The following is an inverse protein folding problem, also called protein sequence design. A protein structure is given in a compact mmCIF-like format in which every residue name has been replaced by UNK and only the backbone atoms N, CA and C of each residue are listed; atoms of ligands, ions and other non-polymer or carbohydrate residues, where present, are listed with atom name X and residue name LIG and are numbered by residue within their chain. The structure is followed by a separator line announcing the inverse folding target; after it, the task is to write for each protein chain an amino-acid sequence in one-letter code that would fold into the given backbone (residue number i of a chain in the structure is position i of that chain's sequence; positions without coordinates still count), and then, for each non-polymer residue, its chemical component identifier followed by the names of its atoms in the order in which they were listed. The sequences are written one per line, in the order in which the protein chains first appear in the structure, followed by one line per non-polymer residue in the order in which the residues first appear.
data_IF_478309462547
#
_entry.id   IF_478309462547
#
_cell.length_a   1.000
_cell.length_b   1.000
_cell.length_c   1.000
_cell.angle_alpha   90.00
_cell.angle_beta   90.00
_cell.angle_gamma   90.00
#
_symmetry.space_group_name_H-M   'P 1'
#
loop_
_entity.id
_entity.type
_entity.pdbx_description
1 polymer ?
#
# COMPACT_ATOMS: atom_id res chain seq x y z
N UNK A 1 31.04 -33.47 5.63
CA UNK A 1 29.62 -32.95 6.60
C UNK A 1 29.48 -32.00 5.50
N UNK A 2 28.47 -33.20 4.79
CA UNK A 2 27.36 -33.21 3.30
C UNK A 2 26.11 -32.64 3.25
N UNK A 3 25.42 -31.43 2.94
CA UNK A 3 24.40 -31.06 2.84
C UNK A 3 23.82 -31.28 1.45
N UNK A 4 22.60 -32.46 1.77
CA UNK A 4 21.95 -32.59 0.53
C UNK A 4 21.49 -31.20 -0.41
N UNK A 5 20.90 -31.69 -1.40
CA UNK A 5 20.09 -30.95 -2.45
C UNK A 5 18.79 -31.99 -2.59
N UNK A 6 17.38 -31.38 -2.38
CA UNK A 6 16.47 -32.09 -2.76
C UNK A 6 16.01 -31.75 -4.43
N UNK A 7 16.39 -33.21 -5.24
CA UNK A 7 16.21 -32.89 -6.41
C UNK A 7 14.57 -33.25 -6.58
N UNK A 8 13.71 -31.97 -6.85
CA UNK A 8 11.85 -32.09 -6.88
C UNK A 8 11.36 -32.68 -8.09
N UNK A 9 11.32 -33.62 -8.50
CA UNK A 9 10.74 -34.50 -9.70
C UNK A 9 9.10 -33.85 -10.04
N UNK A 10 8.68 -32.86 -10.76
CA UNK A 10 7.35 -32.98 -11.40
C UNK A 10 6.90 -33.87 -11.71
N UNK A 11 5.62 -33.76 -11.65
CA UNK A 11 4.37 -34.48 -11.93
C UNK A 11 4.32 -34.73 -13.50
N UNK A 12 3.93 -35.65 -13.88
CA UNK A 12 4.15 -36.18 -15.90
C UNK A 12 2.73 -35.80 -16.36
N UNK A 13 2.44 -35.14 -16.70
CA UNK A 13 1.21 -34.54 -17.69
C UNK A 13 0.82 -35.85 -18.51
N UNK A 14 -0.40 -37.13 -18.00
CA UNK A 14 -0.86 -38.21 -19.07
C UNK A 14 -1.11 -37.85 -20.44
N UNK A 15 -0.43 -38.45 -21.46
CA UNK A 15 -1.13 -38.20 -22.82
C UNK A 15 -2.59 -38.58 -22.88
N UNK A 16 -3.50 -37.82 -23.97
CA UNK A 16 -4.35 -38.09 -24.18
C UNK A 16 -4.84 -39.37 -24.85
N UNK A 17 -5.95 -40.67 -24.22
CA UNK A 17 -6.26 -41.75 -25.00
C UNK A 17 -6.81 -41.69 -26.60
N UNK A 18 -6.21 -41.85 -27.51
CA UNK A 18 -6.61 -42.10 -28.90
C UNK A 18 -8.01 -42.39 -28.72
N UNK A 19 -9.34 -41.96 -29.61
CA UNK A 19 -10.58 -42.60 -29.74
C UNK A 19 -10.28 -44.47 -30.38
N UNK A 20 -11.41 -45.00 -29.80
CA UNK A 20 -11.94 -46.28 -29.78
C UNK A 20 -11.98 -46.71 -31.59
N UNK A 21 -11.56 -47.43 -32.23
CA UNK A 21 -12.66 -47.71 -34.04
C UNK A 21 -13.20 -48.80 -33.27
N UNK A 22 -14.48 -48.33 -33.48
CA UNK A 22 -15.87 -48.88 -33.65
C UNK A 22 -16.09 -48.74 -35.41
N UNK A 23 -15.88 -50.18 -35.41
CA UNK A 23 -17.03 -51.53 -36.14
C UNK A 23 -17.74 -50.26 -37.03
N UNK A 24 -17.83 -49.89 -38.21
CA UNK A 24 -18.94 -49.99 -39.01
C UNK A 24 -18.22 -49.84 -40.43
N UNK A 25 -18.29 -51.73 -40.84
CA UNK A 25 -18.60 -52.37 -41.95
C UNK A 25 -19.73 -53.74 -41.52
N UNK A 26 -20.56 -53.44 -41.38
CA UNK A 26 -21.74 -54.41 -41.48
C UNK A 26 -22.32 -54.67 -42.55
N UNK A 27 -22.29 -55.30 -43.45
CA UNK A 27 -23.34 -56.43 -44.12
C UNK A 27 -24.26 -55.55 -45.13
N UNK A 28 -23.96 -55.75 -46.42
CA UNK A 28 -24.41 -55.29 -47.35
C UNK A 28 -23.88 -57.50 -48.12
N UNK A 29 -24.20 -58.00 -47.91
CA UNK A 29 -24.54 -59.45 -48.49
C UNK A 29 -25.80 -60.18 -48.28
N UNK A 30 -26.63 -60.73 -48.94
CA UNK A 30 -28.08 -61.41 -49.20
C UNK A 30 -29.17 -60.34 -49.35
N UNK A 31 -29.68 -60.36 -50.88
CA UNK A 31 -30.93 -60.45 -50.89
C UNK A 31 -30.79 -61.31 -52.38
N UNK A 32 -31.11 -62.73 -52.52
CA UNK A 32 -32.00 -63.45 -52.94
C UNK A 32 -32.23 -63.26 -54.27
N UNK A 33 -31.65 -64.63 -55.25
CA UNK A 33 -32.55 -65.14 -56.15
C UNK A 33 -34.43 -65.37 -55.95
N UNK A 34 -34.93 -64.94 -56.91
CA UNK A 34 -36.15 -65.64 -57.08
C UNK A 34 -36.77 -65.85 -58.49
N UNK A 35 -36.59 -66.94 -59.30
CA UNK A 35 -37.12 -67.28 -60.20
C UNK A 35 -38.63 -67.00 -60.66
N UNK A 36 -38.76 -66.90 -61.71
CA UNK A 36 -40.24 -67.37 -62.41
C UNK A 36 -40.74 -66.09 -63.64
N UNK A 37 -40.83 -66.64 -64.72
CA UNK A 37 -41.08 -66.99 -65.89
C UNK A 37 -42.47 -66.03 -66.77
N UNK A 38 -42.37 -65.53 -67.51
CA UNK A 38 -43.13 -64.89 -69.05
C UNK A 38 -44.50 -63.76 -68.65
N UNK A 39 -43.83 -62.97 -69.48
CA UNK A 39 -44.77 -62.49 -70.43
C UNK A 39 -44.10 -61.26 -71.41
N UNK A 40 -44.24 -61.74 -72.20
CA UNK A 40 -44.10 -61.24 -74.04
C UNK A 40 -44.59 -59.81 -73.68
N UNK A 41 -43.88 -58.62 -74.23
CA UNK A 41 -43.46 -57.16 -75.43
C UNK A 41 -44.09 -56.03 -74.65
N UNK A 42 -43.01 -55.72 -74.02
CA UNK A 42 -43.65 -53.85 -73.97
C UNK A 42 -43.61 -53.35 -72.82
N UNK A 43 -42.54 -53.85 -71.91
CA UNK A 43 -42.58 -53.10 -70.25
C UNK A 43 -41.32 -52.86 -69.78
N UNK A 44 -39.83 -53.07 -71.27
CA UNK A 44 -38.28 -52.82 -70.92
C UNK A 44 -37.93 -51.70 -70.47
N UNK A 45 -38.90 -50.60 -71.19
CA UNK A 45 -38.74 -48.96 -70.99
C UNK A 45 -39.03 -48.91 -70.18
N UNK A 46 -40.13 -49.21 -69.15
CA UNK A 46 -40.40 -48.97 -67.95
C UNK A 46 -39.26 -49.38 -66.43
N UNK A 47 -39.01 -50.07 -66.88
CA UNK A 47 -38.01 -50.79 -65.80
C UNK A 47 -36.59 -49.95 -65.95
N UNK A 48 -36.15 -49.45 -67.33
CA UNK A 48 -35.18 -48.64 -67.19
C UNK A 48 -35.49 -47.32 -66.56
N UNK A 49 -36.78 -46.83 -67.13
CA UNK A 49 -37.01 -45.35 -66.12
C UNK A 49 -37.43 -45.39 -65.12
N UNK A 50 -37.15 -46.65 -63.94
CA UNK A 50 -37.28 -46.79 -62.76
C UNK A 50 -36.22 -46.75 -62.78
N UNK A 51 -35.35 -47.67 -62.77
CA UNK A 51 -33.75 -47.72 -62.65
C UNK A 51 -32.90 -45.87 -62.62
N UNK A 52 -33.45 -45.39 -63.87
CA UNK A 52 -32.84 -44.13 -63.87
C UNK A 52 -33.72 -43.30 -63.00
N UNK A 53 -34.56 -43.41 -62.70
CA UNK A 53 -35.28 -42.11 -61.27
C UNK A 53 -34.31 -42.45 -60.02
N UNK A 54 -34.49 -44.14 -59.28
CA UNK A 54 -33.56 -44.42 -58.65
C UNK A 54 -31.97 -44.17 -58.20
N UNK A 55 -31.02 -43.56 -59.53
CA UNK A 55 -30.04 -43.53 -60.04
C UNK A 55 -30.24 -41.75 -59.36
N UNK A 56 -31.21 -41.19 -60.56
CA UNK A 56 -31.04 -39.62 -60.41
C UNK A 56 -31.26 -39.20 -58.82
N UNK A 57 -32.52 -40.11 -58.20
CA UNK A 57 -32.46 -39.78 -56.50
C UNK A 57 -31.08 -40.08 -55.77
N UNK A 58 -30.28 -41.13 -56.28
CA UNK A 58 -29.07 -41.22 -55.87
C UNK A 58 -28.11 -39.90 -56.17
N UNK A 59 -28.33 -39.80 -57.04
CA UNK A 59 -26.87 -38.57 -57.47
C UNK A 59 -27.60 -37.19 -56.80
N UNK A 60 -28.95 -36.97 -56.43
CA UNK A 60 -29.44 -36.06 -55.72
C UNK A 60 -29.38 -36.01 -54.30
N UNK A 61 -28.54 -36.93 -54.28
CA UNK A 61 -28.50 -37.53 -52.45
C UNK A 61 -27.19 -37.17 -52.14
N UNK A 62 -26.07 -37.79 -53.17
CA UNK A 62 -25.05 -37.31 -52.96
C UNK A 62 -24.00 -35.80 -53.50
N UNK A 63 -25.30 -35.54 -54.32
CA UNK A 63 -25.33 -34.19 -54.35
C UNK A 63 -24.97 -33.53 -53.24
N UNK A 64 -26.18 -33.51 -52.33
CA UNK A 64 -26.77 -33.29 -50.94
C UNK A 64 -25.70 -33.34 -50.02
N UNK A 65 -25.16 -34.89 -49.76
CA UNK A 65 -23.95 -34.69 -48.72
C UNK A 65 -22.71 -34.00 -49.16
N UNK A 66 -22.51 -34.20 -50.67
CA UNK A 66 -21.31 -33.23 -50.95
C UNK A 66 -21.53 -31.84 -50.53
N UNK A 67 -22.47 -31.29 -50.78
CA UNK A 67 -22.76 -30.22 -50.32
C UNK A 67 -22.79 -29.38 -48.95
N UNK A 68 -23.45 -30.78 -48.44
CA UNK A 68 -23.31 -30.98 -46.41
C UNK A 68 -21.72 -30.71 -46.24
N UNK A 69 -21.01 -31.86 -46.38
CA UNK A 69 -19.61 -31.59 -46.42
C UNK A 69 -18.56 -30.48 -46.78
N UNK A 70 -19.03 -29.86 -47.84
CA UNK A 70 -18.23 -28.57 -48.28
C UNK A 70 -19.23 -27.43 -46.94
N UNK A 71 -19.83 -27.28 -46.66
CA UNK A 71 -20.52 -26.14 -45.59
C UNK A 71 -19.39 -26.65 -43.97
N UNK A 72 -19.80 -28.10 -43.96
CA UNK A 72 -19.38 -28.72 -43.08
C UNK A 72 -17.67 -28.59 -42.85
N UNK A 73 -16.81 -28.39 -43.85
CA UNK A 73 -15.35 -28.01 -44.07
C UNK A 73 -15.74 -26.40 -44.47
N UNK A 74 -16.41 -25.36 -44.41
CA UNK A 74 -16.70 -24.16 -44.42
C UNK A 74 -16.20 -23.75 -42.75
N UNK A 75 -17.11 -24.51 -42.27
CA UNK A 75 -17.31 -24.20 -40.83
C UNK A 75 -15.75 -24.51 -40.08
N UNK A 76 -15.39 -25.91 -40.38
CA UNK A 76 -14.32 -26.37 -39.79
C UNK A 76 -12.84 -25.40 -39.97
N UNK A 77 -12.55 -24.51 -41.15
CA UNK A 77 -11.82 -23.74 -41.67
C UNK A 77 -12.39 -22.73 -41.03
N UNK A 78 -13.00 -22.08 -40.90
CA UNK A 78 -13.52 -21.05 -39.92
C UNK A 78 -12.67 -21.10 -38.69
N UNK A 79 -13.59 -22.17 -38.05
CA UNK A 79 -12.75 -22.36 -36.93
C UNK A 79 -11.33 -22.52 -36.51
N UNK A 80 -10.91 -23.05 -37.20
CA UNK A 80 -9.48 -23.01 -37.56
C UNK A 80 -8.91 -21.79 -37.87
N UNK A 81 -9.52 -20.60 -38.34
CA UNK A 81 -8.94 -19.63 -38.80
C UNK A 81 -8.62 -18.78 -37.39
N UNK A 82 -10.23 -19.27 -36.14
CA UNK A 82 -10.23 -18.52 -35.20
C UNK A 82 -9.24 -18.64 -34.19
N UNK A 83 -8.93 -20.07 -34.09
CA UNK A 83 -8.16 -20.50 -33.25
C UNK A 83 -6.64 -20.38 -34.17
N UNK A 84 -6.42 -19.94 -34.97
CA UNK A 84 -5.10 -19.35 -35.63
C UNK A 84 -4.75 -17.69 -35.19
N UNK A 85 -6.13 -17.18 -34.76
CA UNK A 85 -6.10 -16.07 -34.51
C UNK A 85 -5.86 -15.45 -32.74
N UNK A 86 -6.37 -16.75 -31.95
CA UNK A 86 -6.29 -16.80 -30.57
C UNK A 86 -4.61 -16.89 -30.26
N UNK A 87 -4.18 -18.18 -30.97
CA UNK A 87 -2.50 -18.26 -30.84
C UNK A 87 -1.97 -17.53 -30.94
N UNK A 88 -1.94 -16.39 -31.80
CA UNK A 88 -1.12 -15.22 -32.17
C UNK A 88 -1.42 -14.14 -31.37
N UNK A 89 -2.20 -14.24 -30.75
CA UNK A 89 -2.92 -13.13 -29.44
C UNK A 89 -1.90 -13.40 -28.45
N UNK A 90 -1.76 -14.82 -27.81
CA UNK A 90 -1.45 -15.26 -27.04
C UNK A 90 0.19 -15.83 -27.40
N UNK A 91 0.70 -15.73 -28.11
CA UNK A 91 2.23 -15.41 -28.40
C UNK A 91 2.92 -13.64 -28.53
N UNK A 92 1.71 -12.75 -28.73
CA UNK A 92 2.15 -11.66 -28.46
C UNK A 92 1.73 -11.50 -27.28
N UNK A 93 1.11 -11.59 -26.63
CA UNK A 93 0.83 -11.53 -25.09
C UNK A 93 1.99 -11.88 -24.36
N UNK A 94 2.66 -13.28 -24.84
CA UNK A 94 3.89 -13.66 -23.68
C UNK A 94 4.94 -12.49 -24.06
N UNK A 95 5.52 -12.24 -25.84
CA UNK A 95 6.53 -11.18 -25.98
C UNK A 95 6.33 -10.16 -25.13
N UNK A 96 4.91 -9.43 -24.67
CA UNK A 96 5.04 -8.44 -23.24
C UNK A 96 5.22 -9.11 -22.50
N UNK A 97 4.71 -9.80 -22.08
CA UNK A 97 5.19 -10.26 -20.19
C UNK A 97 6.39 -10.84 -20.50
N UNK A 98 7.17 -10.62 -21.22
CA UNK A 98 8.51 -11.23 -21.30
C UNK A 98 9.07 -9.38 -20.94
N UNK A 99 8.61 -9.07 -22.12
CA UNK A 99 9.33 -7.71 -22.26
C UNK A 99 9.09 -6.53 -20.58
N UNK A 100 7.85 -7.25 -20.45
CA UNK A 100 7.60 -6.52 -18.71
C UNK A 100 8.59 -7.35 -17.77
N UNK A 101 8.65 -8.17 -17.68
CA UNK A 101 9.38 -8.95 -16.55
C UNK A 101 11.17 -8.77 -17.20
N UNK A 102 11.27 -8.56 -18.29
CA UNK A 102 12.73 -7.70 -18.29
C UNK A 102 13.15 -6.90 -17.75
N UNK A 103 12.15 -5.98 -18.02
CA UNK A 103 11.83 -4.58 -17.57
C UNK A 103 11.48 -4.56 -15.98
N UNK A 104 11.04 -4.98 -15.33
CA UNK A 104 10.88 -5.48 -13.76
C UNK A 104 12.37 -6.45 -13.13
N UNK A 105 12.41 -7.00 -13.96
CA UNK A 105 13.81 -7.90 -13.90
C UNK A 105 15.24 -6.58 -13.62
N UNK A 106 15.28 -5.49 -14.79
CA UNK A 106 16.53 -4.29 -14.79
C UNK A 106 15.73 -3.25 -13.69
N UNK A 107 14.63 -3.50 -13.20
CA UNK A 107 14.58 -2.44 -12.11
C UNK A 107 14.64 -2.81 -10.79
N UNK A 108 14.45 -4.22 -10.53
CA UNK A 108 14.59 -5.17 -9.39
C UNK A 108 16.32 -5.08 -9.22
N UNK A 109 17.41 -5.09 -10.37
CA UNK A 109 18.67 -5.59 -11.01
C UNK A 109 19.46 -4.74 -10.06
N UNK A 110 18.54 -3.40 -11.26
CA UNK A 110 19.18 -1.61 -10.80
C UNK A 110 18.99 -1.69 -9.25
N UNK A 111 17.53 -1.69 -9.38
CA UNK A 111 16.98 -1.30 -7.78
C UNK A 111 17.80 -2.50 -6.71
N UNK A 112 18.35 -3.50 -6.75
CA UNK A 112 18.99 -4.65 -5.78
C UNK A 112 20.91 -4.63 -5.47
N UNK A 113 21.28 -3.79 -5.90
CA UNK A 113 22.74 -3.19 -6.23
C UNK A 113 22.92 -3.00 -4.31
N UNK A 114 23.46 -3.89 -3.37
CA UNK A 114 23.82 -3.87 -2.14
C UNK A 114 24.88 -3.01 -2.35
N UNK A 115 24.70 -2.04 -3.25
CA UNK A 115 25.89 -0.93 -3.18
C UNK A 115 25.40 0.32 -3.71
N UNK A 116 24.22 1.42 -3.23
CA UNK A 116 24.64 2.97 -3.31
C UNK A 116 23.35 3.03 -4.60
N UNK A 117 21.93 1.73 -4.58
CA UNK A 117 21.29 2.68 -5.13
C UNK A 117 20.59 3.83 -4.13
N UNK A 118 20.41 4.78 -5.24
CA UNK A 118 20.37 6.19 -4.87
C UNK A 118 18.72 6.05 -4.32
N UNK A 119 18.45 6.20 -3.01
CA UNK A 119 17.20 6.22 -2.65
C UNK A 119 17.02 7.65 -2.00
N UNK A 120 16.02 7.26 -3.61
CA UNK A 120 15.70 9.03 -3.75
C UNK A 120 14.23 9.38 -3.05
N UNK A 121 14.03 8.71 -1.48
CA UNK A 121 13.39 9.09 -0.88
C UNK A 121 14.34 9.44 -0.09
N UNK A 122 13.72 10.55 0.99
CA UNK A 122 14.01 11.09 1.97
C UNK A 122 14.78 10.21 3.84
N UNK A 123 15.83 9.69 3.30
CA UNK A 123 16.32 9.05 4.54
C UNK A 123 15.53 10.05 5.89
N UNK A 124 14.43 9.10 6.83
CA UNK A 124 14.54 9.64 8.36
C UNK A 124 15.12 8.87 9.22
N UNK A 125 15.62 9.68 10.41
CA UNK A 125 16.28 9.03 11.24
C UNK A 125 15.38 7.56 12.41
N UNK A 126 13.63 8.41 12.20
CA UNK A 126 13.39 7.29 12.66
C UNK A 126 13.13 6.25 11.74
N UNK A 127 13.52 5.61 10.85
CA UNK A 127 13.44 4.71 10.04
C UNK A 127 14.64 4.26 9.10
N UNK A 128 15.76 4.42 10.47
CA UNK A 128 17.54 3.64 9.99
C UNK A 128 17.36 2.75 10.94
N UNK A 129 17.95 1.75 10.87
CA UNK A 129 17.99 0.45 11.49
C UNK A 129 19.06 1.21 12.94
N UNK A 130 18.90 0.95 14.03
CA UNK A 130 20.16 1.24 15.43
C UNK A 130 21.45 0.59 14.93
N UNK A 131 21.53 -0.20 14.32
CA UNK A 131 22.81 -0.82 13.96
C UNK A 131 23.33 -0.26 13.01
N UNK A 132 23.07 0.37 11.71
CA UNK A 132 23.23 1.28 10.89
C UNK A 132 23.75 2.67 11.06
N UNK A 133 22.98 3.24 12.09
CA UNK A 133 22.91 4.59 12.73
C UNK A 133 24.43 5.19 12.64
N UNK A 134 25.18 4.36 13.47
CA UNK A 134 26.74 4.88 13.13
C UNK A 134 27.31 5.35 11.85
N UNK A 135 27.05 4.52 10.79
CA UNK A 135 27.53 4.36 9.92
C UNK A 135 27.10 5.66 8.66
N UNK A 136 25.80 5.48 9.01
CA UNK A 136 25.21 7.00 8.39
C UNK A 136 25.30 7.70 8.72
N UNK A 137 25.47 8.31 9.82
CA UNK A 137 26.08 9.62 10.89
C UNK A 137 27.34 9.63 10.31
N UNK A 138 28.46 8.49 10.58
CA UNK A 138 29.59 8.89 9.52
C UNK A 138 29.64 9.83 8.12
N UNK A 139 28.62 8.75 7.46
CA UNK A 139 28.50 9.36 6.01
C UNK A 139 28.05 10.93 5.77
N UNK A 140 27.41 10.83 6.63
CA UNK A 140 26.33 12.03 6.80
C UNK A 140 27.81 13.24 7.29
N UNK A 141 27.80 13.04 8.37
CA UNK A 141 29.38 14.24 8.84
C UNK A 141 30.34 14.33 7.75
N UNK A 142 30.80 13.38 7.20
CA UNK A 142 31.80 13.50 6.05
C UNK A 142 31.46 14.52 4.98
N UNK A 143 30.13 13.96 4.57
CA UNK A 143 29.46 14.96 3.43
C UNK A 143 28.84 15.99 3.90
N UNK A 144 29.12 16.76 4.58
CA UNK A 144 28.77 17.98 5.52
C UNK A 144 29.83 18.41 5.41
N UNK A 145 30.97 17.41 5.72
CA UNK A 145 32.58 18.71 5.79
C UNK A 145 32.51 18.95 4.61
N UNK A 146 32.97 18.06 3.62
CA UNK A 146 32.93 18.37 2.45
C UNK A 146 32.62 18.66 1.46
N UNK A 147 31.13 18.62 1.07
CA UNK A 147 30.24 19.14 0.08
C UNK A 147 29.96 20.64 0.81
N UNK A 148 28.99 20.56 1.68
CA UNK A 148 28.35 21.68 2.23
C UNK A 148 29.26 23.09 2.87
N UNK A 149 30.06 22.79 3.53
CA UNK A 149 31.69 23.44 4.18
C UNK A 149 31.97 23.94 3.45
N UNK A 150 32.64 23.20 2.21
CA UNK A 150 33.83 23.39 1.24
C UNK A 150 32.80 24.20 -0.11
N UNK A 151 31.35 23.98 -0.70
CA UNK A 151 30.72 24.65 -1.31
C UNK A 151 30.27 25.87 -0.61
N UNK A 152 30.17 25.92 0.43
CA UNK A 152 29.45 27.30 1.07
C UNK A 152 29.82 27.22 2.38
N UNK A 153 30.96 27.93 2.69
CA UNK A 153 31.96 27.76 3.91
C UNK A 153 31.55 28.77 4.95
N UNK A 154 30.49 29.89 4.67
CA UNK A 154 29.40 30.41 5.61
C UNK A 154 28.79 29.78 6.51
N UNK A 155 28.58 28.10 6.07
CA UNK A 155 27.57 27.27 6.33
C UNK A 155 28.59 27.01 7.94
N UNK A 156 29.37 26.84 8.04
CA UNK A 156 30.33 26.14 9.28
C UNK A 156 30.43 27.27 10.53
N UNK A 157 30.08 28.53 10.42
CA UNK A 157 29.98 29.60 11.31
C UNK A 157 28.50 28.96 11.99
N UNK A 158 27.24 29.03 10.88
CA UNK A 158 25.73 29.06 11.39
C UNK A 158 25.86 27.85 11.51
N UNK A 159 25.82 26.39 11.19
CA UNK A 159 26.20 25.52 11.91
C UNK A 159 26.55 24.95 12.91
N UNK A 160 25.94 25.03 14.19
CA UNK A 160 27.23 25.08 15.35
C UNK A 160 27.72 23.48 15.93
N UNK A 161 28.87 23.10 16.16
CA UNK A 161 29.01 21.98 16.53
C UNK A 161 28.04 20.77 17.36
N UNK A 162 27.09 21.06 17.74
CA UNK A 162 26.14 20.34 19.17
C UNK A 162 25.45 19.88 17.70
N UNK A 163 25.07 20.47 16.83
CA UNK A 163 23.62 19.67 15.59
C UNK A 163 23.47 18.50 15.31
N UNK A 164 24.49 17.54 15.62
CA UNK A 164 24.48 15.75 16.04
C UNK A 164 23.50 15.66 17.49
N UNK A 165 23.38 16.20 17.99
CA UNK A 165 22.74 15.74 19.40
C UNK A 165 21.21 16.60 19.45
N UNK A 166 21.02 17.04 18.18
CA UNK A 166 19.46 17.56 17.55
C UNK A 166 18.67 16.62 16.38
N UNK A 167 18.12 15.92 16.52
CA UNK A 167 17.59 14.60 15.96
C UNK A 167 16.95 15.47 14.33
N UNK A 168 15.96 16.70 14.99
CA UNK A 168 15.20 17.55 13.92
C UNK A 168 16.51 18.32 13.01
N UNK A 169 17.44 18.43 13.26
CA UNK A 169 18.46 19.08 12.83
C UNK A 169 19.28 17.91 11.81
N UNK A 170 19.50 16.67 12.47
CA UNK A 170 20.19 15.70 11.93
C UNK A 170 19.51 14.95 10.47
N UNK A 171 18.02 15.22 10.76
CA UNK A 171 17.06 15.10 9.74
C UNK A 171 16.76 15.97 8.31
N UNK A 172 16.80 17.25 9.10
CA UNK A 172 17.19 18.28 8.29
C UNK A 172 18.14 18.06 7.04
N UNK A 173 19.50 17.85 8.10
CA UNK A 173 20.59 17.48 7.26
C UNK A 173 20.70 16.04 6.28
N UNK A 174 19.66 15.53 6.36
CA UNK A 174 19.43 13.88 5.58
C UNK A 174 19.00 14.16 4.61
N UNK A 175 17.90 15.11 4.40
CA UNK A 175 17.01 15.34 3.72
C UNK A 175 17.42 16.12 2.85
N UNK A 176 18.60 17.48 3.12
CA UNK A 176 19.27 18.00 2.25
C UNK A 176 20.26 17.57 1.47
N UNK A 177 21.18 16.06 1.84
CA UNK A 177 21.76 15.06 1.25
C UNK A 177 21.26 14.81 0.21
N UNK A 178 19.78 14.07 0.19
CA UNK A 178 18.89 13.35 -0.54
C UNK A 178 18.49 14.97 -1.86
N UNK A 179 18.16 15.94 -1.39
CA UNK A 179 17.90 17.03 -1.95
C UNK A 179 19.15 17.35 -3.16
N UNK A 180 20.45 17.26 -2.32
CA UNK A 180 21.89 17.72 -3.08
C UNK A 180 21.98 16.66 -4.36
N UNK A 181 21.56 14.97 -3.97
CA UNK A 181 22.16 13.92 -4.83
C UNK A 181 21.16 13.88 -5.89
N UNK A 182 19.58 14.75 -6.00
CA UNK A 182 18.35 14.80 -6.89
C UNK A 182 19.31 16.19 -7.37
N UNK A 183 19.93 17.05 -7.16
CA UNK A 183 20.47 18.18 -7.95
C UNK A 183 21.37 17.53 -8.60
N UNK A 184 22.44 17.35 -8.26
CA UNK A 184 23.74 17.04 -8.62
C UNK A 184 24.41 15.85 -9.04
N UNK A 185 24.02 14.40 -8.61
CA UNK A 185 24.32 13.38 -8.93
C UNK A 185 23.32 12.56 -10.03
N UNK A 186 22.08 12.75 -10.01
CA UNK A 186 21.24 12.62 -10.80
C UNK A 186 21.43 12.82 -11.97
N UNK A 187 21.86 12.16 -12.67
CA UNK A 187 21.51 12.04 -14.87
C UNK A 187 20.62 12.99 -15.63
N UNK A 188 19.61 12.90 -14.55
CA UNK A 188 18.50 13.66 -15.19
C UNK A 188 17.70 14.55 -14.36
N UNK A 189 19.34 15.34 -13.96
CA UNK A 189 18.31 16.48 -12.98
C UNK A 189 18.13 17.88 -13.61
N UNK A 190 17.01 18.68 -13.57
CA UNK A 190 16.55 19.30 -14.11
C UNK A 190 17.41 21.13 -13.38
N UNK A 191 17.77 21.84 -14.06
CA UNK A 191 17.94 23.04 -13.44
C UNK A 191 17.27 23.54 -11.92
N UNK A 192 15.67 23.50 -12.47
CA UNK A 192 15.30 23.83 -11.01
C UNK A 192 15.20 22.63 -9.60
N UNK A 193 16.06 21.53 -9.50
CA UNK A 193 16.43 20.89 -8.63
C UNK A 193 17.54 21.38 -7.80
N UNK A 194 18.39 22.25 -8.56
CA UNK A 194 19.44 22.83 -8.10
C UNK A 194 18.95 24.32 -7.14
N UNK A 195 17.87 25.02 -7.67
CA UNK A 195 17.07 25.94 -7.49
C UNK A 195 16.59 25.78 -5.94
N UNK A 196 15.76 24.82 -5.59
CA UNK A 196 15.01 24.14 -4.75
C UNK A 196 16.26 23.65 -3.64
N UNK A 197 17.41 22.82 -4.17
CA UNK A 197 18.71 22.80 -3.22
C UNK A 197 18.85 23.97 -2.37
N UNK A 198 19.00 25.18 -3.14
CA UNK A 198 19.38 26.28 -2.67
C UNK A 198 18.74 26.96 -1.50
N UNK A 199 17.18 26.83 -1.92
CA UNK A 199 16.34 27.45 -0.86
C UNK A 199 16.40 26.39 0.22
N UNK A 200 16.32 25.49 0.28
CA UNK A 200 16.51 24.23 1.26
C UNK A 200 17.75 24.63 2.10
N UNK A 201 18.87 24.70 1.64
CA UNK A 201 20.23 24.89 2.36
C UNK A 201 19.85 26.07 3.11
N UNK A 202 19.39 27.50 2.66
CA UNK A 202 19.11 28.51 3.41
C UNK A 202 18.15 28.18 4.66
N UNK A 203 16.69 27.39 4.45
CA UNK A 203 15.79 26.87 4.71
C UNK A 203 16.43 26.56 6.31
N UNK A 204 17.10 25.14 5.70
CA UNK A 204 18.18 24.50 7.15
C UNK A 204 18.87 25.48 8.01
N UNK A 205 19.53 25.93 7.38
CA UNK A 205 20.57 26.91 8.02
C UNK A 205 20.09 27.95 9.25
N UNK A 206 18.93 28.47 8.67
CA UNK A 206 18.44 29.53 9.38
C UNK A 206 17.47 28.86 10.37
N UNK A 207 17.12 27.43 10.31
CA UNK A 207 16.77 26.39 11.27
C UNK A 207 17.53 25.83 12.34
N UNK A 208 18.94 25.80 11.88
CA UNK A 208 20.11 25.52 12.72
C UNK A 208 20.65 26.55 13.45
N UNK A 209 20.23 27.48 13.21
CA UNK A 209 21.01 28.94 13.67
C UNK A 209 20.07 29.07 14.90
N UNK A 210 18.60 29.44 14.91
CA UNK A 210 17.60 29.29 15.59
C UNK A 210 17.54 28.34 16.61
N UNK A 211 17.50 27.03 16.25
CA UNK A 211 17.56 25.68 16.83
C UNK A 211 18.62 25.58 17.97
N UNK A 212 20.03 26.32 17.65
CA UNK A 212 21.25 25.84 18.59
C UNK A 212 21.57 27.38 19.17
N UNK A 213 20.48 28.52 19.23
CA UNK A 213 21.19 29.52 19.71
C UNK A 213 20.89 29.69 21.21
N UNK A 214 20.42 28.75 21.99
CA UNK A 214 20.65 28.82 23.37
C UNK A 214 21.59 27.41 23.71
N UNK A 215 21.99 26.72 23.06
CA UNK A 215 23.10 25.36 23.53
C UNK A 215 24.22 26.21 24.24
N UNK A 216 24.43 25.38 24.78
CA UNK A 216 26.43 25.59 25.47
C UNK A 216 27.61 26.20 23.93
N UNK A 217 28.43 26.48 24.35
CA UNK A 217 29.42 26.59 23.39
C UNK A 217 30.34 25.09 23.45
N UNK A 218 31.63 25.37 22.55
CA UNK A 218 32.12 23.94 21.97
C UNK A 218 32.99 24.70 23.87
N UNK A 219 33.10 23.50 24.71
CA UNK A 219 34.41 23.94 25.75
C UNK A 219 33.63 24.42 26.72
N UNK A 220 32.50 25.01 26.84
CA UNK A 220 31.62 25.36 28.06
C UNK A 220 31.06 23.45 29.07
N UNK A 221 31.37 24.12 30.36
CA UNK A 221 31.09 22.67 31.52
C UNK A 221 29.59 22.42 31.63
N UNK A 222 27.99 23.55 30.73
CA UNK A 222 27.12 23.51 31.04
C UNK A 222 26.77 21.92 30.13
N UNK A 223 25.78 20.81 30.57
CA UNK A 223 25.87 19.92 30.05
C UNK A 223 24.64 20.54 28.84
N UNK A 224 24.65 19.38 27.53
CA UNK A 224 23.97 19.80 26.50
C UNK A 224 22.61 18.96 26.84
N UNK A 225 21.55 20.49 27.37
CA UNK A 225 20.46 19.33 27.78
C UNK A 225 19.08 19.25 26.56
N UNK A 226 19.62 18.62 25.43
CA UNK A 226 19.34 18.35 24.25
C UNK A 226 19.90 16.88 23.98
N UNK A 227 19.17 15.86 23.46
CA UNK A 227 17.59 15.67 23.24
C UNK A 227 17.13 15.82 25.16
N UNK A 228 15.54 16.76 24.62
CA UNK A 228 14.91 17.25 25.82
C UNK A 228 14.30 15.89 25.84
N UNK A 229 14.01 15.51 27.32
CA UNK A 229 13.46 13.84 27.35
C UNK A 229 11.68 13.68 26.60
N UNK A 230 11.72 13.04 25.89
CA UNK A 230 10.16 12.48 25.14
C UNK A 230 9.26 13.09 25.86
N UNK A 231 8.72 14.05 25.02
CA UNK A 231 7.08 14.18 25.08
C UNK A 231 6.29 13.12 26.12
N UNK A 232 5.35 13.58 27.39
CA UNK A 232 5.00 12.73 28.05
C UNK A 232 3.52 12.96 27.75
N UNK A 233 3.03 12.85 26.42
CA UNK A 233 1.76 13.12 25.85
C UNK A 233 0.46 12.39 26.13
N UNK A 234 0.70 10.97 26.77
CA UNK A 234 0.19 10.02 27.40
C UNK A 234 -0.60 10.30 28.43
N UNK A 235 0.89 10.78 29.40
CA UNK A 235 0.21 11.25 31.10
C UNK A 235 -0.84 12.27 30.87
N UNK A 236 -0.43 13.41 29.79
CA UNK A 236 -1.13 14.36 29.57
C UNK A 236 -2.89 14.60 29.12
N UNK A 237 -3.20 13.14 28.43
CA UNK A 237 -3.92 13.04 27.73
C UNK A 237 -4.81 11.61 28.83
N UNK A 238 -4.04 11.17 29.95
CA UNK A 238 -4.91 10.43 31.12
C UNK A 238 -5.07 12.07 31.94
N UNK A 239 -4.44 12.78 32.14
CA UNK A 239 -4.71 13.93 32.54
C UNK A 239 -6.15 14.44 32.75
N UNK A 240 -5.91 14.65 31.30
CA UNK A 240 -7.39 15.41 30.84
C UNK A 240 -8.96 14.65 31.01
N UNK A 241 -8.25 13.01 30.61
CA UNK A 241 -9.14 12.37 30.75
C UNK A 241 -10.09 12.26 31.98
N UNK A 242 -8.92 11.96 33.15
CA UNK A 242 -9.50 12.24 34.75
C UNK A 242 -9.92 13.22 34.86
N UNK A 243 -9.70 14.45 34.57
CA UNK A 243 -9.83 15.58 34.22
C UNK A 243 -11.64 16.03 34.28
N UNK A 244 -11.82 15.33 33.13
CA UNK A 244 -13.46 15.48 32.56
C UNK A 244 -14.36 14.67 33.58
N UNK A 245 -13.65 13.51 34.05
CA UNK A 245 -14.59 12.53 35.03
C UNK A 245 -15.11 13.43 36.21
N UNK A 246 -13.43 13.91 36.96
CA UNK A 246 -13.76 14.94 38.15
C UNK A 246 -14.76 15.96 37.60
N UNK A 247 -14.65 16.72 36.66
CA UNK A 247 -15.98 17.51 36.56
C UNK A 247 -17.47 16.91 36.46
N UNK A 248 -17.99 15.55 35.72
CA UNK A 248 -18.67 15.01 36.04
C UNK A 248 -19.03 14.63 37.47
N UNK A 249 -18.35 14.34 38.08
CA UNK A 249 -18.56 14.10 39.46
C UNK A 249 -18.89 15.20 39.86
N UNK A 250 -17.96 16.19 39.82
CA UNK A 250 -18.68 18.00 40.69
C UNK A 250 -20.07 17.85 40.41
N UNK A 251 -20.48 17.79 38.99
CA UNK A 251 -21.50 18.38 38.25
C UNK A 251 -22.80 17.39 39.61
N UNK A 252 -22.26 15.90 39.63
CA UNK A 252 -23.26 15.21 40.25
C UNK A 252 -23.48 15.68 41.93
N UNK A 253 -22.24 15.94 42.36
CA UNK A 253 -22.38 16.26 43.91
C UNK A 253 -23.06 17.91 43.71
N UNK A 254 -22.95 18.58 43.00
CA UNK A 254 -23.97 19.40 42.75
C UNK A 254 -25.53 19.56 43.02
N UNK A 255 -25.80 18.58 42.60
CA UNK A 255 -27.42 17.58 42.80
C UNK A 255 -27.75 17.49 43.97
N UNK A 256 -26.80 17.06 44.71
CA UNK A 256 -26.72 16.16 46.59
C UNK A 256 -26.81 17.45 47.06
N UNK A 257 -26.28 18.55 46.65
CA UNK A 257 -26.60 19.76 47.73
C UNK A 257 -27.68 19.91 48.31
N UNK A 258 -27.79 20.27 49.91
CA UNK A 258 -28.88 21.04 50.16
C UNK A 258 -29.83 22.10 49.45
N UNK A 259 -30.81 22.14 49.33
CA UNK A 259 -31.55 22.94 48.13
C UNK A 259 -31.36 23.19 47.26
N UNK A 260 -30.87 22.46 46.35
CA UNK A 260 -30.76 22.79 45.35
C UNK A 260 -31.70 22.04 44.09
N UNK A 261 -32.85 21.34 44.79
CA UNK A 261 -34.42 21.25 44.20
C UNK A 261 -34.43 20.33 43.54
N UNK A 262 -33.14 18.78 43.59
CA UNK A 262 -33.25 17.56 42.79
C UNK A 262 -34.28 16.52 43.69
N UNK A 263 -35.81 16.19 43.16
CA UNK A 263 -35.71 14.65 44.01
C UNK A 263 -35.31 13.85 44.37
N UNK A 264 -35.57 12.83 45.48
CA UNK A 264 -34.83 12.15 45.92
C UNK A 264 -34.57 10.96 45.42
N UNK A 265 -35.16 10.50 44.68
CA UNK A 265 -35.06 9.59 43.59
C UNK A 265 -33.49 10.15 42.72
N UNK A 266 -33.33 11.15 41.91
CA UNK A 266 -32.20 11.55 41.18
C UNK A 266 -30.91 12.07 41.87
N UNK A 267 -31.59 12.42 43.73
CA UNK A 267 -30.23 12.51 44.32
C UNK A 267 -29.05 10.96 44.77
N UNK A 268 -30.31 9.94 44.72
CA UNK A 268 -29.85 8.52 44.73
C UNK A 268 -28.97 8.15 43.65
N UNK A 269 -29.55 7.99 42.27
CA UNK A 269 -28.94 8.40 41.39
C UNK A 269 -27.42 8.75 40.95
N UNK A 270 -27.52 10.11 41.28
CA UNK A 270 -26.22 10.69 41.52
C UNK A 270 -25.39 10.11 42.44
N UNK A 271 -25.63 10.05 43.30
CA UNK A 271 -24.94 9.10 44.26
C UNK A 271 -24.34 7.87 43.76
N UNK A 272 -24.85 7.16 43.58
CA UNK A 272 -24.42 5.89 42.25
C UNK A 272 -23.48 5.62 41.46
N UNK A 273 -23.91 6.80 40.77
CA UNK A 273 -23.22 7.38 39.58
C UNK A 273 -21.76 7.39 40.27
N UNK A 274 -21.43 8.61 41.46
CA UNK A 274 -20.05 9.07 41.44
C UNK A 274 -19.50 7.62 41.90
N UNK A 275 -20.09 7.17 42.84
CA UNK A 275 -19.37 5.79 43.24
C UNK A 275 -18.50 5.10 42.42
N UNK A 276 -19.35 4.59 41.27
CA UNK A 276 -19.16 4.15 40.28
C UNK A 276 -18.22 4.72 39.52
N UNK A 277 -18.34 5.90 39.27
CA UNK A 277 -16.76 6.72 38.49
C UNK A 277 -15.99 6.70 39.31
N UNK A 278 -15.91 6.68 40.45
CA UNK A 278 -14.95 6.76 41.12
C UNK A 278 -13.92 5.39 41.12
N UNK A 279 -14.98 4.34 41.12
CA UNK A 279 -14.24 2.98 41.31
C UNK A 279 -14.04 2.08 39.61
N UNK A 280 -14.35 2.79 38.80
CA UNK A 280 -13.93 2.64 37.25
C UNK A 280 -13.07 3.60 36.81
N UNK A 281 -12.52 4.48 37.76
CA UNK A 281 -11.29 5.31 37.40
C UNK A 281 -10.48 5.21 38.17
N UNK A 282 -10.49 4.26 38.98
CA UNK A 282 -9.54 4.39 40.62
C UNK A 282 -9.34 5.79 41.22
N UNK A 283 -10.52 6.47 40.58
CA UNK A 283 -10.38 8.02 41.67
C UNK A 283 -10.45 7.90 43.15
N UNK A 284 -9.61 8.73 43.41
CA UNK A 284 -9.85 8.75 45.38
C UNK A 284 -10.49 10.47 45.46
N UNK A 285 -10.84 10.22 46.74
CA UNK A 285 -11.33 11.22 47.50
C UNK A 285 -10.79 12.83 47.36
N UNK A 286 -9.09 12.17 47.97
CA UNK A 286 -7.92 13.05 47.46
C UNK A 286 -7.64 13.95 46.13
N UNK A 287 -8.12 13.16 44.85
CA UNK A 287 -7.99 13.40 43.48
C UNK A 287 -8.84 14.35 43.30
N UNK A 288 -10.57 14.25 44.07
CA UNK A 288 -11.75 15.11 44.04
C UNK A 288 -11.08 16.22 44.86
N UNK A 289 -10.36 16.31 45.80
CA UNK A 289 -10.31 17.52 46.64
C UNK A 289 -9.44 18.54 45.95
N UNK A 290 -8.30 17.76 45.17
CA UNK A 290 -7.09 18.19 44.45
C UNK A 290 -8.16 19.31 43.21
N UNK A 291 -8.69 18.46 42.96
CA UNK A 291 -9.57 19.52 41.60
C UNK A 291 -10.14 20.24 41.77
N UNK A 292 -11.07 20.29 43.09
CA UNK A 292 -11.94 21.55 43.72
C UNK A 292 -10.71 22.86 43.89
N UNK A 293 -9.25 22.73 44.04
CA UNK A 293 -8.69 23.55 44.82
C UNK A 293 -8.50 24.49 43.42
N UNK A 294 -7.59 22.94 42.36
CA UNK A 294 -7.60 23.70 41.25
C UNK A 294 -8.69 24.76 40.02
N UNK A 295 -10.01 24.59 40.73
CA UNK A 295 -10.99 24.63 40.11
C UNK A 295 -11.33 26.68 40.75
N UNK A 296 -10.93 26.66 41.85
CA UNK A 296 -10.83 27.69 43.21
C UNK A 296 -10.14 28.52 42.67
N UNK A 297 -8.77 27.92 42.31
CA UNK A 297 -7.61 28.72 41.81
C UNK A 297 -7.77 29.37 40.56
N UNK A 298 -8.62 28.73 39.74
CA UNK A 298 -8.80 29.14 38.07
C UNK A 298 -9.64 30.23 38.42
N UNK A 299 -10.97 29.95 38.98
CA UNK A 299 -11.60 31.14 39.21
C UNK A 299 -11.25 32.13 39.80
N UNK A 300 -10.51 32.64 41.37
CA UNK A 300 -10.04 33.44 41.13
C UNK A 300 -8.82 33.88 40.26
N UNK A 301 -7.98 33.58 39.76
CA UNK A 301 -7.25 34.00 38.82
C UNK A 301 -8.39 34.52 37.62
N UNK A 302 -9.42 33.96 37.29
CA UNK A 302 -10.09 34.52 36.16
C UNK A 302 -11.11 35.91 36.59
N UNK A 303 -11.20 36.11 38.29
CA UNK A 303 -12.03 37.16 38.88
C UNK A 303 -10.57 38.72 38.63
N UNK A 304 -9.34 38.16 39.23
CA UNK A 304 -8.46 38.65 39.19
C UNK A 304 -8.16 39.40 37.77
N UNK A 305 -8.06 38.59 36.82
CA UNK A 305 -8.08 39.30 35.21
C UNK A 305 -9.23 40.02 34.94
N UNK A 306 -10.29 39.78 35.11
CA UNK A 306 -11.12 40.70 34.70
C UNK A 306 -11.39 42.26 35.87
N UNK A 307 -11.14 42.27 37.08
CA UNK A 307 -10.82 43.07 37.66
C UNK A 307 -9.59 44.14 37.04
N UNK A 308 -8.24 43.37 36.27
CA UNK A 308 -7.26 44.31 36.13
C UNK A 308 -7.84 44.96 34.44
N UNK A 309 -8.61 44.20 33.70
CA UNK A 309 -9.54 44.76 32.39
C UNK A 309 -10.16 45.87 32.66
N UNK A 310 -11.18 45.84 33.74
CA UNK A 310 -12.00 46.75 34.16
C UNK A 310 -10.98 48.16 34.27
N UNK A 311 -10.49 48.23 35.20
CA UNK A 311 -9.34 49.20 35.66
C UNK A 311 -8.94 49.80 34.69
N UNK A 312 -8.26 49.14 33.46
CA UNK A 312 -7.19 49.49 32.42
C UNK A 312 -8.65 50.53 31.12
N UNK A 313 -9.85 49.98 31.13
CA UNK A 313 -10.55 50.83 30.63
C UNK A 313 -11.34 52.09 31.22
N UNK A 314 -10.79 51.94 32.39
CA UNK A 314 -11.36 53.11 33.12
C UNK A 314 -10.49 54.34 33.06
N UNK A 315 -9.21 53.82 32.45
CA UNK A 315 -8.22 55.17 32.32
C UNK A 315 -8.02 55.82 31.08
#
# INVERSE_FOLDING_TARGET
MSDDQPTGAGPGIPAPAGPAKDEYLGGLADAGASSGASSTGGGDFASVLSALSVVSTEVGETRAHLAELRDHFGESLAELGEVSGRINKLSALATQVAILSDRVQALTDNGGGTGEELDARPVDLAHIDPQDLPDVLGALVAWVREVVFVGWPWTQQTLRGCWLQHPDLINAMLWLRSAYRAAYDDENARPHAAADWHRWLDDVMTTAERRTRGCPQPGQDTPHAVPLPPRDDLSALEDLARRDVLAEIHRLNLRRQPGAGYPADAVADAQQRIVALMDEHGLTNDDYNQYLRALRETEEALAHAQERDGKEHQR
#
